data_IF_632512540292
#
_entry.id   IF_632512540292
#
_cell.length_a   1.000
_cell.length_b   1.000
_cell.length_c   1.000
_cell.angle_alpha   90.00
_cell.angle_beta   90.00
_cell.angle_gamma   90.00
#
_symmetry.space_group_name_H-M   'P 1'
#
loop_
_entity.id
_entity.type
_entity.pdbx_description
1 polymer ?
#
# COMPACT_ATOMS: atom_id res chain seq x y z
N UNK A 1 1.02 -18.51 -15.78
CA UNK A 1 1.62 -17.53 -15.80
C UNK A 1 0.89 -16.33 -15.26
N UNK A 2 1.16 -16.53 -13.92
CA UNK A 2 0.36 -15.85 -12.22
C UNK A 2 1.21 -14.67 -12.02
N UNK A 3 2.44 -14.65 -12.67
CA UNK A 3 3.46 -13.96 -11.96
C UNK A 3 4.13 -12.56 -12.67
N UNK A 4 4.64 -11.75 -12.69
CA UNK A 4 5.22 -10.94 -13.25
C UNK A 4 6.95 -10.98 -13.43
N UNK A 5 7.58 -10.64 -14.57
CA UNK A 5 8.64 -11.19 -14.92
C UNK A 5 10.26 -10.37 -14.20
N UNK A 6 10.99 -11.09 -13.32
CA UNK A 6 11.82 -10.25 -12.56
C UNK A 6 13.30 -9.89 -13.82
N UNK A 7 13.53 -8.57 -13.32
CA UNK A 7 13.84 -7.85 -13.86
C UNK A 7 15.06 -7.47 -13.30
N UNK A 8 16.74 -6.93 -13.60
CA UNK A 8 17.38 -6.11 -13.27
C UNK A 8 16.97 -5.27 -12.25
N UNK A 9 15.79 -4.63 -12.35
CA UNK A 9 15.59 -3.05 -11.38
C UNK A 9 14.83 -3.68 -10.26
N UNK A 10 14.17 -4.95 -10.43
CA UNK A 10 13.03 -5.65 -9.64
C UNK A 10 14.06 -6.77 -8.99
N UNK A 11 15.08 -7.35 -8.91
CA UNK A 11 15.55 -8.22 -8.07
C UNK A 11 16.46 -7.65 -7.09
N UNK A 12 16.51 -8.12 -5.85
CA UNK A 12 16.89 -7.71 -4.99
C UNK A 12 18.44 -8.44 -4.45
N UNK A 13 19.69 -7.43 -4.93
CA UNK A 13 20.79 -8.08 -4.24
C UNK A 13 21.01 -8.96 -2.56
N UNK A 14 20.15 -7.68 -1.60
CA UNK A 14 20.09 -8.70 -0.67
C UNK A 14 18.64 -9.35 -0.26
N UNK A 15 19.32 -10.73 0.28
CA UNK A 15 18.09 -11.82 0.80
C UNK A 15 16.66 -11.95 -0.44
N UNK A 16 17.65 -12.78 -1.39
CA UNK A 16 16.57 -12.49 -2.75
C UNK A 16 15.60 -13.79 -2.66
N UNK A 17 15.68 -14.47 -1.64
CA UNK A 17 14.81 -15.94 -1.48
C UNK A 17 13.98 -15.25 -0.91
N UNK A 18 13.78 -13.62 -0.48
CA UNK A 18 12.66 -12.89 0.28
C UNK A 18 11.33 -12.65 -0.86
N UNK A 19 12.66 -12.43 -2.17
CA UNK A 19 11.47 -11.91 -3.56
C UNK A 19 10.60 -12.43 -3.74
N UNK A 20 9.39 -11.93 -4.10
CA UNK A 20 8.10 -12.42 -4.36
C UNK A 20 7.67 -11.74 -5.81
N UNK A 21 6.92 -12.59 -6.68
CA UNK A 21 6.83 -12.09 -8.19
C UNK A 21 5.40 -12.51 -8.26
N UNK A 22 4.31 -13.36 -7.78
CA UNK A 22 3.34 -13.87 -8.13
C UNK A 22 2.26 -12.76 -8.02
N UNK A 23 1.47 -12.41 -8.41
CA UNK A 23 0.15 -11.61 -8.36
C UNK A 23 -0.67 -11.82 -7.51
N UNK A 24 -0.80 -12.83 -7.08
CA UNK A 24 -1.50 -12.66 -5.81
C UNK A 24 -1.23 -12.34 -3.99
N UNK A 25 0.31 -12.28 -4.20
CA UNK A 25 1.72 -11.62 -2.92
C UNK A 25 1.36 -10.68 -3.50
N UNK A 26 1.36 -9.82 -4.67
CA UNK A 26 2.13 -8.53 -4.97
C UNK A 26 0.38 -7.92 -4.38
N UNK A 27 -0.54 -7.63 -5.22
CA UNK A 27 -2.10 -7.45 -5.40
C UNK A 27 -2.18 -7.19 -3.31
N UNK A 28 -2.00 -8.78 -3.07
CA UNK A 28 -2.47 -8.03 -1.60
C UNK A 28 -1.58 -7.60 -0.99
N UNK A 29 -1.02 -7.22 -1.09
CA UNK A 29 0.04 -6.58 0.02
C UNK A 29 -0.47 -4.55 -0.77
N UNK A 30 -0.56 -4.36 -2.22
CA UNK A 30 -1.43 -3.03 -2.61
C UNK A 30 -2.26 -2.80 -2.12
N UNK A 31 -3.35 -4.03 -2.21
CA UNK A 31 -4.92 -3.86 -1.22
C UNK A 31 -5.26 -3.34 -0.08
N UNK A 32 -4.16 -4.17 0.79
CA UNK A 32 -4.27 -4.45 2.34
C UNK A 32 -3.29 -2.94 2.48
N UNK A 33 -2.40 -2.29 1.38
CA UNK A 33 -1.80 -1.11 1.89
C UNK A 33 -2.73 0.33 1.87
N UNK A 34 -2.77 0.95 3.12
CA UNK A 34 -3.58 2.02 3.19
C UNK A 34 -2.98 3.22 2.52
N UNK A 35 -1.83 3.46 2.25
CA UNK A 35 -1.04 4.29 2.04
C UNK A 35 0.11 3.73 1.12
N UNK A 36 1.00 4.32 0.02
CA UNK A 36 1.73 4.48 -0.59
C UNK A 36 3.15 5.33 -0.92
N UNK A 37 4.24 5.25 -0.96
CA UNK A 37 5.16 6.55 -1.32
C UNK A 37 5.50 6.52 -2.72
N UNK A 38 5.10 7.81 -3.17
CA UNK A 38 5.62 7.78 -4.11
C UNK A 38 6.73 8.90 -5.02
N UNK A 39 7.87 7.79 -5.26
CA UNK A 39 9.04 8.36 -5.21
C UNK A 39 9.64 9.32 -6.59
N UNK A 40 9.61 10.27 -7.29
CA UNK A 40 9.57 10.59 -8.21
C UNK A 40 11.48 11.69 -8.24
N UNK A 41 11.71 11.92 -9.36
CA UNK A 41 12.74 13.05 -9.57
C UNK A 41 12.53 14.31 -9.69
N UNK A 42 12.44 15.36 -8.93
CA UNK A 42 12.40 16.84 -9.26
C UNK A 42 13.03 17.52 -10.33
N UNK A 43 12.40 18.46 -10.96
CA UNK A 43 12.89 19.27 -12.41
C UNK A 43 14.44 19.67 -11.78
N UNK A 44 14.87 19.63 -10.28
CA UNK A 44 16.20 20.07 -9.64
C UNK A 44 17.48 18.47 -10.03
N UNK A 45 16.36 17.58 -10.54
CA UNK A 45 17.56 16.33 -10.55
C UNK A 45 17.24 15.55 -8.89
N UNK A 46 16.47 16.55 -8.28
CA UNK A 46 16.39 15.82 -6.60
C UNK A 46 15.44 15.19 -5.78
N UNK A 47 15.59 13.53 -5.56
CA UNK A 47 14.28 12.38 -5.38
C UNK A 47 13.31 12.97 -4.27
N UNK A 48 12.27 13.07 -4.26
CA UNK A 48 11.33 13.60 -3.86
C UNK A 48 10.14 12.38 -3.58
N UNK A 49 9.72 12.05 -2.55
CA UNK A 49 9.28 10.89 -1.96
C UNK A 49 7.70 11.26 -1.41
N UNK A 50 6.34 11.04 -1.83
CA UNK A 50 5.61 11.66 -1.48
C UNK A 50 4.36 10.98 -1.08
N UNK A 51 3.83 10.40 0.28
CA UNK A 51 3.12 9.54 1.13
C UNK A 51 2.13 10.07 0.08
N UNK A 52 0.67 9.10 -0.24
CA UNK A 52 -0.87 9.46 -0.71
C UNK A 52 -1.38 7.69 -0.83
N UNK A 53 -2.21 8.68 -1.01
CA UNK A 53 -3.41 6.91 -1.32
C UNK A 53 -3.33 6.60 -2.69
N UNK A 54 -3.44 5.69 -3.20
CA UNK A 54 -3.50 4.57 -4.33
C UNK A 54 -4.85 3.67 -4.17
N UNK A 55 -5.13 3.50 -5.24
CA UNK A 55 -5.88 2.05 -5.47
C UNK A 55 -5.12 1.22 -6.75
N UNK A 56 -5.48 -0.06 -6.60
CA UNK A 56 -5.20 -0.90 -7.76
C UNK A 56 -6.51 -1.55 -8.43
N UNK A 57 -6.86 -1.25 -9.44
CA UNK A 57 -7.57 -1.75 -10.39
C UNK A 57 -7.23 -2.83 -11.49
N UNK A 58 -7.25 -4.06 -11.07
CA UNK A 58 -6.77 -4.75 -12.07
C UNK A 58 -4.84 -4.93 -12.20
N UNK A 59 -4.19 -4.58 -12.94
CA UNK A 59 -2.94 -5.02 -13.49
C UNK A 59 -2.49 -3.02 -13.10
N UNK A 60 -3.25 -2.41 -13.26
CA UNK A 60 -3.10 -0.76 -12.56
C UNK A 60 -3.36 0.02 -11.58
N UNK A 61 -1.87 0.36 -10.82
CA UNK A 61 -2.29 1.41 -9.80
C UNK A 61 -2.76 3.28 -10.32
N UNK A 62 -3.51 3.36 -9.90
CA UNK A 62 -4.51 4.90 -9.75
C UNK A 62 -3.56 5.79 -8.37
N UNK A 63 -3.65 7.13 -8.73
CA UNK A 63 -2.83 7.69 -7.61
C UNK A 63 -3.45 9.33 -8.50
N UNK A 64 -4.05 10.39 -7.08
CA UNK A 64 -4.79 11.51 -7.55
C UNK A 64 -4.14 12.45 -6.79
N UNK A 65 -4.63 13.79 -7.13
CA UNK A 65 -3.93 15.04 -6.77
C UNK A 65 -4.79 15.86 -6.71
N UNK A 66 -4.10 16.97 -6.54
CA UNK A 66 -4.73 18.62 -7.17
C UNK A 66 -3.86 19.00 -8.69
N UNK A 67 -4.47 19.12 -9.67
CA UNK A 67 -4.06 19.62 -11.09
C UNK A 67 -2.54 20.58 -10.92
N UNK A 68 -2.66 21.28 -9.80
CA UNK A 68 -1.37 22.14 -9.07
C UNK A 68 -0.06 21.73 -8.80
N UNK A 69 -0.05 20.23 -8.19
CA UNK A 69 0.64 19.07 -7.94
C UNK A 69 1.99 18.77 -8.50
N UNK A 70 3.21 18.52 -8.20
CA UNK A 70 4.16 18.81 -8.91
C UNK A 70 4.28 17.60 -9.94
N UNK A 71 4.14 16.40 -9.07
CA UNK A 71 4.20 15.10 -10.11
C UNK A 71 3.05 15.25 -10.88
N UNK A 72 1.77 15.46 -11.22
CA UNK A 72 0.83 15.85 -11.82
C UNK A 72 0.88 16.42 -13.42
N UNK A 73 1.34 17.71 -12.72
CA UNK A 73 2.21 18.49 -13.63
C UNK A 73 3.17 18.26 -14.75
N UNK A 74 4.25 17.48 -13.91
CA UNK A 74 5.17 16.64 -14.65
C UNK A 74 5.01 15.50 -15.07
N UNK A 75 3.87 14.87 -15.18
CA UNK A 75 3.43 13.51 -16.32
C UNK A 75 3.28 13.73 -17.33
N UNK A 76 3.80 13.16 -18.30
CA UNK A 76 4.48 11.30 -17.85
C UNK A 76 5.67 11.53 -17.67
N UNK A 77 5.99 10.65 -16.59
CA UNK A 77 7.10 10.62 -15.91
C UNK A 77 7.24 9.36 -15.42
N UNK A 78 9.04 8.95 -14.99
CA UNK A 78 8.93 7.70 -14.64
C UNK A 78 9.49 8.21 -12.79
N UNK A 79 8.04 6.71 -11.93
CA UNK A 79 8.30 6.67 -10.75
C UNK A 79 8.70 5.75 -10.37
N UNK A 80 8.51 5.82 -9.02
CA UNK A 80 9.08 4.36 -8.05
C UNK A 80 7.74 4.61 -7.04
N UNK A 81 6.80 3.40 -6.72
CA UNK A 81 5.91 3.40 -6.25
C UNK A 81 6.28 2.27 -5.06
N UNK A 82 6.16 2.47 -3.63
CA UNK A 82 6.48 1.40 -2.58
C UNK A 82 4.80 1.73 -1.90
N UNK A 83 4.88 0.03 -1.25
CA UNK A 83 3.61 0.13 -0.17
C UNK A 83 4.59 -1.09 0.62
N UNK A 84 4.34 -0.73 1.99
CA UNK A 84 4.88 -1.43 3.20
C UNK A 84 3.77 -1.62 4.27
N UNK A 85 3.40 -3.28 4.89
CA UNK A 85 3.14 -3.47 5.85
C UNK A 85 4.17 -3.76 7.14
N UNK A 86 3.86 -3.34 7.87
CA UNK A 86 4.65 -4.03 9.25
C UNK A 86 3.80 -4.57 9.63
N UNK A 87 4.17 -6.37 9.79
CA UNK A 87 3.62 -7.67 10.73
C UNK A 87 4.07 -7.61 11.96
N UNK A 88 5.50 -7.48 12.38
CA UNK A 88 6.11 -7.68 13.72
C UNK A 88 7.04 -7.02 13.71
N UNK A 89 7.98 -6.72 14.72
CA UNK A 89 8.54 -6.37 15.48
C UNK A 89 9.84 -7.94 16.03
N UNK A 90 11.13 -8.03 15.26
CA UNK A 90 11.81 -9.20 15.57
C UNK A 90 12.62 -8.80 16.44
N UNK A 91 12.48 -9.57 17.83
CA UNK A 91 13.46 -8.92 18.94
C UNK A 91 14.08 -10.18 19.26
N UNK A 92 15.89 -10.01 18.79
CA UNK A 92 17.03 -11.29 18.75
C UNK A 92 17.53 -10.73 20.33
N UNK A 93 18.57 -11.51 20.66
CA UNK A 93 19.42 -11.68 21.96
C UNK A 93 20.46 -10.99 21.59
N UNK A 94 21.19 -11.00 20.02
CA UNK A 94 22.14 -10.43 19.60
C UNK A 94 21.80 -8.93 19.27
N UNK A 95 22.01 -7.48 19.65
CA UNK A 95 21.52 -6.57 18.78
C UNK A 95 21.97 -6.21 17.74
N UNK A 96 22.59 -7.39 16.70
CA UNK A 96 22.67 -7.68 15.07
C UNK A 96 21.46 -8.32 14.53
N UNK A 97 21.14 -9.06 15.25
CA UNK A 97 19.94 -9.79 14.84
C UNK A 97 18.35 -9.24 14.43
N UNK A 98 18.33 -7.99 15.50
CA UNK A 98 16.91 -7.76 15.47
C UNK A 98 16.55 -7.20 13.66
N UNK A 99 15.29 -7.61 13.78
CA UNK A 99 14.66 -7.35 12.86
C UNK A 99 13.13 -6.70 12.35
N UNK A 100 12.32 -6.96 11.66
CA UNK A 100 10.97 -6.53 11.43
C UNK A 100 10.45 -7.93 10.40
N UNK A 101 9.54 -8.54 10.92
CA UNK A 101 8.60 -9.10 9.95
C UNK A 101 7.80 -8.10 8.78
N UNK A 102 7.63 -7.97 7.94
CA UNK A 102 6.81 -7.07 6.86
C UNK A 102 6.31 -7.61 5.36
N UNK A 103 5.66 -6.99 4.97
CA UNK A 103 5.45 -7.38 3.50
C UNK A 103 5.73 -5.93 2.19
N UNK A 104 6.28 -5.79 1.17
CA UNK A 104 6.17 -4.73 0.73
C UNK A 104 6.58 -4.80 -0.59
N UNK A 105 5.80 -3.82 -1.29
CA UNK A 105 5.62 -3.94 -3.04
C UNK A 105 6.82 -3.02 -3.40
N UNK A 106 7.36 -2.83 -4.38
CA UNK A 106 8.40 -1.78 -5.59
C UNK A 106 7.56 -2.05 -6.69
N UNK A 107 7.06 -0.99 -7.44
CA UNK A 107 6.80 -0.81 -8.99
C UNK A 107 7.25 0.32 -9.44
N UNK A 108 8.14 -0.15 -10.47
CA UNK A 108 9.12 0.82 -11.08
C UNK A 108 8.16 0.84 -12.55
N UNK A 109 8.02 2.71 -12.44
CA UNK A 109 7.11 2.44 -13.87
C UNK A 109 6.72 4.14 -14.38
N UNK A 110 6.09 4.21 -15.39
CA UNK A 110 5.88 5.44 -16.04
C UNK A 110 4.56 5.66 -15.51
N UNK A 111 4.46 7.49 -14.92
CA UNK A 111 3.49 7.41 -14.74
C UNK A 111 2.22 8.15 -15.87
N UNK A 112 1.13 7.83 -16.10
CA UNK A 112 0.82 8.54 -17.25
C UNK A 112 -0.34 9.16 -16.73
N UNK A 113 -1.06 10.48 -17.23
CA UNK A 113 -2.68 11.17 -16.93
C UNK A 113 -3.47 10.35 -17.27
N UNK A 114 -4.40 10.07 -16.78
CA UNK A 114 -5.76 9.49 -17.07
C UNK A 114 -6.75 10.68 -17.99
N UNK A 115 -6.90 10.30 -19.44
CA UNK A 115 -7.78 11.40 -20.15
C UNK A 115 -9.30 10.88 -20.20
N UNK A 116 -9.25 9.52 -20.52
CA UNK A 116 -10.73 9.28 -20.82
C UNK A 116 -11.66 9.40 -19.32
N UNK A 117 -12.63 9.79 -19.56
CA UNK A 117 -13.51 10.33 -18.66
C UNK A 117 -14.04 9.17 -17.85
N UNK A 118 -14.22 8.29 -18.73
CA UNK A 118 -14.46 6.22 -17.97
C UNK A 118 -13.41 6.01 -17.43
N UNK A 119 -12.63 6.05 -17.54
CA UNK A 119 -11.00 4.88 -16.70
C UNK A 119 -10.88 6.00 -15.76
N UNK A 120 -11.42 7.66 -16.05
CA UNK A 120 -11.35 8.66 -14.84
C UNK A 120 -12.07 8.26 -13.26
N UNK A 121 -13.39 8.05 -13.69
CA UNK A 121 -14.32 7.82 -12.98
C UNK A 121 -14.37 6.60 -12.17
N UNK A 122 -13.78 5.56 -12.93
CA UNK A 122 -13.36 4.26 -12.16
C UNK A 122 -12.44 4.44 -11.08
N UNK A 123 -11.16 5.24 -11.45
CA UNK A 123 -9.92 5.49 -11.03
C UNK A 123 -10.49 6.34 -9.40
N UNK A 124 -11.61 7.32 -9.51
CA UNK A 124 -11.84 8.17 -8.49
C UNK A 124 -12.70 7.20 -7.72
N UNK A 125 -13.49 6.15 -8.01
CA UNK A 125 -14.01 5.89 -7.20
C UNK A 125 -13.59 4.81 -6.55
N UNK A 126 -12.46 3.80 -7.11
CA UNK A 126 -11.64 2.78 -6.81
C UNK A 126 -10.60 3.54 -5.55
N UNK A 127 -10.16 4.60 -5.91
CA UNK A 127 -9.61 5.43 -4.56
C UNK A 127 -10.64 6.21 -3.72
N UNK A 128 -11.45 6.33 -3.78
CA UNK A 128 -12.61 5.95 -2.40
C UNK A 128 -12.70 5.15 -1.99
N UNK A 129 -12.84 3.94 -2.73
CA UNK A 129 -13.33 2.41 -2.03
C UNK A 129 -12.48 2.09 -1.41
N UNK A 130 -10.53 2.31 -1.65
CA UNK A 130 -9.40 1.81 -1.16
C UNK A 130 -9.79 2.81 0.04
N UNK A 131 -10.04 3.80 0.38
CA UNK A 131 -10.34 4.70 1.98
C UNK A 131 -11.31 3.34 2.71
N UNK A 132 -12.20 3.02 2.46
CA UNK A 132 -12.83 2.05 2.65
C UNK A 132 -13.89 1.51 1.72
N UNK A 133 -13.64 0.33 1.59
CA UNK A 133 -14.93 -0.48 0.42
C UNK A 133 -16.73 0.41 0.90
N UNK A 134 -17.34 0.51 -0.35
CA UNK A 134 -18.60 0.93 -0.39
C UNK A 134 -18.97 2.51 -0.27
N UNK A 135 -17.70 3.27 0.29
CA UNK A 135 -17.69 4.19 0.21
C UNK A 135 -18.19 5.37 -0.93
N UNK A 136 -17.62 5.13 -2.08
CA UNK A 136 -18.03 5.41 -3.38
C UNK A 136 -19.35 5.80 -3.58
N UNK A 137 -20.19 4.94 -3.31
CA UNK A 137 -21.53 4.64 -3.65
C UNK A 137 -22.36 5.35 -2.26
N UNK A 138 -21.92 5.56 -1.11
CA UNK A 138 -22.47 6.24 0.17
C UNK A 138 -21.95 7.62 0.46
N UNK A 139 -21.29 7.81 -0.78
CA UNK A 139 -21.18 9.62 -0.24
C UNK A 139 -21.83 11.00 -2.02
N UNK A 140 -21.79 11.99 -1.92
CA UNK A 140 -22.30 13.06 -3.03
C UNK A 140 -21.07 12.22 -3.57
N UNK A 141 -21.69 12.49 -4.79
CA UNK A 141 -21.02 12.40 -6.29
C UNK A 141 -20.01 13.89 -6.23
N UNK A 142 -18.62 14.00 -6.98
CA UNK A 142 -18.02 15.13 -6.75
C UNK A 142 -18.24 16.32 -8.02
N UNK A 143 -18.69 17.29 -7.38
CA UNK A 143 -18.99 18.42 -8.88
C UNK A 143 -18.30 18.92 -9.79
N UNK A 144 -18.58 19.18 -10.83
CA UNK A 144 -17.52 19.39 -11.93
C UNK A 144 -16.18 20.30 -11.73
N UNK A 145 -16.33 21.36 -10.59
CA UNK A 145 -15.38 22.07 -9.72
C UNK A 145 -14.58 21.23 -9.02
N UNK A 146 -15.00 20.13 -8.63
CA UNK A 146 -14.14 19.32 -7.87
C UNK A 146 -13.49 18.04 -8.94
N UNK A 147 -14.45 17.86 -9.79
CA UNK A 147 -13.44 17.37 -10.98
C UNK A 147 -12.22 17.83 -11.21
N UNK A 148 -12.40 19.31 -11.90
CA UNK A 148 -11.92 20.02 -12.64
C UNK A 148 -10.40 20.52 -11.73
N UNK A 149 -10.42 20.12 -10.65
CA UNK A 149 -9.17 20.46 -9.75
C UNK A 149 -8.76 19.04 -9.20
N UNK A 150 -8.82 17.99 -9.72
CA UNK A 150 -8.24 16.87 -9.39
C UNK A 150 -7.70 15.91 -10.39
N UNK A 151 -6.36 15.64 -10.61
CA UNK A 151 -5.82 15.27 -11.78
C UNK A 151 -5.93 13.52 -11.41
N UNK A 152 -5.57 12.69 -12.21
CA UNK A 152 -5.22 11.20 -11.88
C UNK A 152 -4.08 10.35 -12.24
N UNK A 153 -2.96 10.02 -12.44
CA UNK A 153 -2.18 9.29 -13.41
C UNK A 153 -2.46 7.83 -12.82
N UNK A 154 -1.86 6.96 -13.78
CA UNK A 154 -1.60 5.70 -13.89
C UNK A 154 -0.61 4.73 -14.01
N UNK A 155 -0.46 4.12 -13.28
CA UNK A 155 1.00 3.20 -13.63
C UNK A 155 0.40 1.96 -13.55
N UNK A 156 1.00 1.42 -14.59
CA UNK A 156 0.72 -0.12 -15.24
C UNK A 156 1.99 -0.98 -14.30
N UNK A 157 1.55 -1.97 -13.77
CA UNK A 157 2.32 -3.08 -13.09
C UNK A 157 3.00 -3.92 -13.93
N UNK A 158 4.13 -3.35 -14.76
CA UNK A 158 4.99 -4.38 -15.45
C UNK A 158 6.22 -4.85 -14.85
N UNK A 159 6.73 -3.90 -14.11
CA UNK A 159 8.13 -4.26 -13.36
C UNK A 159 7.80 -3.66 -12.37
N UNK A 160 7.30 -5.23 -11.13
CA UNK A 160 6.78 -5.19 -9.84
C UNK A 160 7.81 -6.02 -9.50
N UNK A 161 8.33 -5.96 -8.18
CA UNK A 161 8.50 -7.02 -6.82
C UNK A 161 7.89 -6.95 -5.83
N UNK A 162 7.40 -7.91 -4.66
CA UNK A 162 7.21 -7.80 -3.66
C UNK A 162 8.55 -8.33 -2.75
N UNK A 163 8.90 -8.28 -1.46
CA UNK A 163 9.81 -8.66 -0.63
C UNK A 163 9.09 -9.12 0.92
N UNK A 164 9.31 -10.02 1.12
CA UNK A 164 8.47 -10.71 2.18
C UNK A 164 9.50 -11.31 3.79
N UNK A 165 9.40 -11.02 4.77
CA UNK A 165 10.05 -11.77 5.71
C UNK A 165 8.58 -11.97 6.90
N UNK A 166 9.13 -13.11 7.54
CA UNK A 166 8.36 -13.74 8.54
C UNK A 166 9.12 -14.35 9.47
N UNK A 167 9.16 -14.86 10.75
CA UNK A 167 9.21 -15.91 11.66
C UNK A 167 10.02 -14.76 12.20
N UNK A 168 11.03 -15.99 13.54
CA UNK A 168 11.32 -15.44 14.63
C UNK A 168 13.08 -14.85 14.44
N UNK A 169 13.55 -14.89 15.58
CA UNK A 169 15.08 -14.23 15.32
C UNK A 169 16.07 -15.14 15.14
N UNK A 170 17.52 -14.76 14.60
CA UNK A 170 18.00 -15.49 13.92
C UNK A 170 19.43 -15.60 14.66
N UNK A 171 18.97 -15.88 15.97
CA UNK A 171 20.20 -16.11 17.03
C UNK A 171 21.52 -16.77 16.93
N UNK A 172 22.97 -16.76 17.02
CA UNK A 172 24.01 -17.50 16.94
C UNK A 172 23.74 -19.02 18.34
N UNK A 173 24.33 -19.52 18.24
CA UNK A 173 24.46 -20.96 19.09
C UNK A 173 24.77 -20.52 20.44
N UNK A 174 25.81 -19.57 20.53
CA UNK A 174 26.57 -18.61 21.77
C UNK A 174 25.36 -18.24 22.40
N UNK A 175 24.84 -17.48 22.02
CA UNK A 175 23.78 -16.35 22.45
C UNK A 175 22.28 -17.17 23.14
N UNK A 176 22.58 -18.26 23.05
CA UNK A 176 21.24 -19.00 23.37
C UNK A 176 21.15 -19.04 24.71
N UNK A 177 22.77 -19.05 25.61
CA UNK A 177 22.57 -19.66 26.75
C UNK A 177 23.09 -18.12 27.97
N UNK A 178 22.95 -16.95 27.08
CA UNK A 178 22.51 -16.21 27.55
C UNK A 178 20.97 -15.47 28.04
N UNK A 179 20.76 -14.26 29.26
CA UNK A 179 19.79 -13.76 29.85
C UNK A 179 19.13 -13.61 29.11
N UNK A 180 18.86 -13.08 27.65
CA UNK A 180 18.06 -12.44 26.89
C UNK A 180 16.82 -12.86 26.18
N UNK A 181 16.13 -12.21 26.59
CA UNK A 181 15.14 -12.38 26.20
C UNK A 181 14.84 -12.05 24.17
N UNK A 182 14.45 -13.18 23.80
CA UNK A 182 13.90 -12.82 22.32
C UNK A 182 12.59 -13.86 21.72
N UNK A 183 12.00 -12.92 20.61
CA UNK A 183 10.44 -13.02 20.42
C UNK A 183 10.29 -12.29 18.86
N UNK A 184 8.92 -12.45 19.00
CA UNK A 184 8.24 -11.33 17.90
C UNK A 184 7.38 -10.63 18.60
N UNK A 185 6.73 -9.25 18.86
CA UNK A 185 5.88 -8.39 19.02
C UNK A 185 5.41 -8.43 17.52
N UNK A 186 3.74 -8.96 17.19
CA UNK A 186 3.26 -8.43 16.44
C UNK A 186 2.57 -7.73 16.38
N UNK A 187 2.63 -7.19 14.96
CA UNK A 187 2.38 -5.78 14.55
C UNK A 187 0.80 -5.68 13.37
N UNK A 188 -0.01 -5.40 14.10
CA UNK A 188 -1.16 -4.94 13.08
C UNK A 188 -2.14 -4.12 13.09
N UNK A 189 -2.16 -3.60 12.24
CA UNK A 189 -3.33 -2.24 11.60
C UNK A 189 -4.65 -2.66 12.02
N UNK A 190 -5.48 -1.66 12.91
CA UNK A 190 -6.52 -2.15 13.08
C UNK A 190 -7.94 -1.04 12.97
N UNK A 191 -8.97 -0.79 12.33
CA UNK A 191 -10.03 0.26 12.46
C UNK A 191 -10.50 0.14 13.67
N UNK A 192 -10.47 1.39 13.96
CA UNK A 192 -10.99 1.79 15.50
C UNK A 192 -12.64 1.85 15.07
N UNK A 193 -12.79 2.52 16.41
CA UNK A 193 -15.01 2.94 16.44
C UNK A 193 -15.01 4.23 15.81
N UNK A 194 -15.61 3.89 14.35
CA UNK A 194 -16.28 5.26 13.94
C UNK A 194 -16.49 6.18 14.85
N UNK A 195 -15.77 7.40 14.61
CA UNK A 195 -16.21 8.65 15.60
C UNK A 195 -17.04 9.82 14.62
N UNK A 196 -18.21 9.58 14.88
CA UNK A 196 -19.54 10.46 14.28
C UNK A 196 -19.24 12.03 14.23
N UNK A 197 -18.71 12.52 13.22
CA UNK A 197 -18.98 14.15 13.22
C UNK A 197 -20.27 14.95 14.05
N UNK A 198 -19.89 15.76 14.71
CA UNK A 198 -20.11 16.76 15.27
C UNK A 198 -21.78 17.55 14.41
N UNK A 199 -21.33 17.93 13.09
CA UNK A 199 -22.35 18.52 12.48
C UNK A 199 -23.30 17.38 11.72
N UNK A 200 -23.31 15.93 11.99
CA UNK A 200 -24.16 15.09 11.47
C UNK A 200 -25.22 15.24 11.93
N UNK A 201 -26.42 15.50 10.75
CA UNK A 201 -27.72 15.85 10.85
C UNK A 201 -28.08 14.37 11.90
N UNK A 202 -29.38 14.81 12.40
CA UNK A 202 -29.59 13.81 13.32
C UNK A 202 -30.86 12.48 12.81
N UNK A 203 -30.87 11.63 13.06
CA UNK A 203 -31.27 10.70 12.34
C UNK A 203 -29.98 10.06 11.29
N UNK A 204 -28.84 10.36 10.71
CA UNK A 204 -27.93 9.94 10.01
C UNK A 204 -27.34 8.76 10.63
N UNK A 205 -27.57 7.21 10.58
CA UNK A 205 -26.87 6.75 11.15
C UNK A 205 -25.65 5.92 10.73
N UNK A 206 -24.82 5.27 11.14
CA UNK A 206 -23.69 4.73 10.79
C UNK A 206 -24.01 3.64 9.85
N UNK A 207 -23.14 3.84 8.74
CA UNK A 207 -23.40 3.13 7.81
C UNK A 207 -22.78 1.23 7.82
N UNK A 208 -23.79 0.69 7.45
CA UNK A 208 -24.00 -0.54 7.36
C UNK A 208 -22.44 -1.16 7.50
N UNK A 209 -21.73 -0.74 6.50
CA UNK A 209 -20.31 -1.53 5.90
C UNK A 209 -19.18 -0.37 6.77
N UNK A 210 -19.65 0.18 7.62
CA UNK A 210 -18.73 1.03 9.05
C UNK A 210 -18.96 0.15 10.36
N UNK A 211 -19.83 -0.84 10.51
CA UNK A 211 -20.07 -1.62 11.52
C UNK A 211 -19.24 -2.44 12.14
N UNK A 212 -18.86 -2.53 13.27
CA UNK A 212 -17.40 -3.11 13.28
C UNK A 212 -17.81 -4.97 13.66
N UNK A 213 -19.02 -5.46 13.46
CA UNK A 213 -19.33 -6.35 13.38
C UNK A 213 -19.33 -7.21 12.16
N UNK A 214 -19.82 -6.20 10.84
CA UNK A 214 -19.86 -6.57 9.59
C UNK A 214 -17.94 -6.45 9.15
N UNK A 215 -17.26 -5.81 9.66
CA UNK A 215 -15.75 -5.80 9.61
C UNK A 215 -15.54 -6.85 10.35
N UNK A 216 -15.29 -8.28 9.46
CA UNK A 216 -14.76 -9.59 10.18
C UNK A 216 -12.99 -9.33 9.85
N UNK A 217 -12.25 -9.38 11.15
CA UNK A 217 -10.85 -9.13 10.89
C UNK A 217 -10.58 -9.85 9.50
N UNK A 218 -9.74 -9.96 8.20
CA UNK A 218 -9.23 -10.66 7.52
C UNK A 218 -8.41 -11.51 8.52
N UNK A 219 -8.48 -13.20 7.92
CA UNK A 219 -8.25 -14.11 8.74
C UNK A 219 -6.49 -13.76 8.40
N UNK A 220 -5.69 -14.23 9.78
CA UNK A 220 -4.76 -14.20 9.69
C UNK A 220 -4.69 -15.82 9.34
N UNK A 221 -3.84 -15.67 7.44
CA UNK A 221 -3.88 -17.13 6.61
C UNK A 221 -2.82 -17.90 7.90
N UNK A 222 -2.87 -19.17 8.41
CA UNK A 222 -2.37 -19.40 9.08
C UNK A 222 -1.31 -20.86 8.27
N UNK A 223 0.09 -19.48 8.89
CA UNK A 223 1.28 -20.31 8.25
C UNK A 223 1.30 -21.60 8.15
N UNK A 224 1.65 -22.67 7.41
CA UNK A 224 1.98 -23.72 7.07
C UNK A 224 2.80 -24.36 8.06
N UNK A 225 3.05 -24.86 9.22
CA UNK A 225 4.13 -25.59 9.67
C UNK A 225 5.51 -26.31 9.37
#
# INVERSE_FOLDING_TARGET
MDAYRATAATTPTRSPERARYDRATVHAVLDEALVCHLGVVGPDGRPVVLPTIHARVGERLYLHGSTGSRPLRAAPLDVCVTATLVDGLVLARSAFHHSMNYRSVVVHGRAVPVQDPAERAVALDAIVDHVVAGRAADCRPASRRELAATAVLRVDLDAVSAKVRSGGAHDEPEDLAGPWWAGVVPVRTVLGAPEPDALLPEGAGLPAYLDPVAQRPVRPRRGAA
#
